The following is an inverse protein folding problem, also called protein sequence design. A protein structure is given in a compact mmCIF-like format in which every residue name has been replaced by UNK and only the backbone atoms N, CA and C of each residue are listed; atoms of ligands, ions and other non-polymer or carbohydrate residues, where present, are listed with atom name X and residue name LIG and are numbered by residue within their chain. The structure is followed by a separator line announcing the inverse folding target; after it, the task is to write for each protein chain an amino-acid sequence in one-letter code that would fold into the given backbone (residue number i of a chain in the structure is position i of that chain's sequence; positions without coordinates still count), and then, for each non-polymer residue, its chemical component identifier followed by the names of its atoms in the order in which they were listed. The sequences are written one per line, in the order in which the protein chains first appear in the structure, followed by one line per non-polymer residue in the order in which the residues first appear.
data_IF_114364076819
#
_entry.id   IF_114364076819
#
_cell.length_a   1.000
_cell.length_b   1.000
_cell.length_c   1.000
_cell.angle_alpha   90.00
_cell.angle_beta   90.00
_cell.angle_gamma   90.00
#
_symmetry.space_group_name_H-M   'P 1'
#
loop_
_entity.id
_entity.type
_entity.pdbx_description
1 polymer ?
#
# COMPACT_ATOMS: atom_id res chain seq x y z
N UNK A 1 4.27 12.68 -10.65
CA UNK A 1 4.78 14.37 -10.85
C UNK A 1 5.93 14.08 -11.84
N UNK A 2 6.48 14.83 -12.96
CA UNK A 2 7.74 14.37 -13.34
C UNK A 2 8.76 15.47 -12.79
N UNK A 3 9.97 15.14 -12.09
CA UNK A 3 10.94 15.12 -11.30
C UNK A 3 11.59 16.23 -12.13
N UNK A 4 11.32 17.56 -11.72
CA UNK A 4 12.62 18.77 -13.11
C UNK A 4 13.43 19.21 -12.26
N UNK A 5 14.17 19.13 -11.17
CA UNK A 5 15.18 19.29 -10.58
C UNK A 5 16.32 18.28 -10.37
N UNK A 6 16.88 18.53 -10.07
CA UNK A 6 18.16 17.58 -8.73
C UNK A 6 17.53 17.78 -7.69
N UNK A 7 17.05 16.95 -6.86
CA UNK A 7 17.02 16.77 -5.26
C UNK A 7 18.47 16.86 -4.60
N UNK A 8 19.75 16.66 -5.02
CA UNK A 8 21.09 16.72 -4.39
C UNK A 8 21.30 18.33 -4.58
N UNK A 9 21.24 18.90 -5.73
CA UNK A 9 21.62 20.57 -6.28
C UNK A 9 20.78 21.33 -6.28
N UNK A 10 19.65 21.22 -6.68
CA UNK A 10 18.59 22.10 -6.93
C UNK A 10 18.65 22.21 -8.67
N UNK A 11 19.92 21.74 -9.25
CA UNK A 11 19.82 22.73 -10.98
C UNK A 11 18.36 21.44 -11.89
N UNK A 12 18.02 22.59 -12.67
CA UNK A 12 16.95 22.04 -13.37
C UNK A 12 17.61 20.90 -14.41
N UNK A 13 17.02 19.76 -14.44
CA UNK A 13 17.29 18.54 -14.97
C UNK A 13 17.31 18.60 -16.60
N UNK A 14 17.87 18.30 -17.64
CA UNK A 14 18.00 18.05 -18.71
C UNK A 14 17.77 16.85 -19.37
N UNK A 15 17.60 15.82 -20.21
CA UNK A 15 16.94 14.80 -20.96
C UNK A 15 18.62 14.45 -21.79
N UNK A 16 19.00 13.31 -21.12
CA UNK A 16 19.89 12.84 -21.97
C UNK A 16 19.94 10.89 -22.27
N UNK A 17 20.39 10.87 -23.20
CA UNK A 17 20.86 8.98 -23.81
C UNK A 17 21.11 8.05 -22.26
N UNK A 18 20.63 7.23 -22.05
CA UNK A 18 21.58 6.34 -21.51
C UNK A 18 21.74 5.28 -22.26
N UNK A 19 22.44 4.13 -22.64
CA UNK A 19 22.76 3.04 -23.18
C UNK A 19 22.15 2.04 -22.47
N UNK A 20 20.79 1.44 -22.69
CA UNK A 20 20.06 0.41 -22.41
C UNK A 20 18.77 1.06 -21.53
N UNK A 21 18.53 2.10 -21.47
CA UNK A 21 17.75 2.76 -20.43
C UNK A 21 17.06 3.65 -21.42
N UNK A 22 17.57 4.43 -22.62
CA UNK A 22 16.34 5.66 -22.91
C UNK A 22 16.81 7.13 -23.11
N UNK A 23 16.01 7.95 -22.81
CA UNK A 23 16.08 8.67 -22.59
C UNK A 23 15.92 9.19 -21.26
N UNK A 24 16.98 9.80 -20.32
CA UNK A 24 16.86 9.46 -18.54
C UNK A 24 17.22 10.81 -18.50
N UNK A 25 16.20 11.67 -17.16
CA UNK A 25 16.65 12.89 -16.69
C UNK A 25 18.34 13.08 -16.05
N UNK A 26 18.96 14.15 -16.17
CA UNK A 26 20.40 14.29 -16.38
C UNK A 26 20.70 15.74 -15.36
N UNK A 27 21.53 15.46 -14.14
CA UNK A 27 21.64 16.85 -13.65
C UNK A 27 23.20 17.14 -14.38
N UNK A 28 23.40 18.71 -14.90
CA UNK A 28 24.40 18.57 -15.60
C UNK A 28 25.67 19.25 -14.39
N UNK A 29 24.95 20.03 -13.52
CA UNK A 29 26.04 20.00 -12.59
C UNK A 29 26.93 19.23 -11.87
N UNK A 30 25.69 18.09 -11.25
CA UNK A 30 26.38 16.89 -10.60
C UNK A 30 26.84 15.73 -11.28
N UNK A 31 26.51 16.14 -12.64
CA UNK A 31 27.41 14.79 -14.01
C UNK A 31 26.88 13.70 -13.28
N UNK A 32 25.27 13.62 -13.59
CA UNK A 32 24.28 12.42 -12.91
C UNK A 32 23.28 11.98 -13.65
N UNK A 33 22.71 10.98 -13.91
CA UNK A 33 21.47 10.41 -14.40
C UNK A 33 20.35 10.40 -13.27
N UNK A 34 19.28 10.45 -12.94
CA UNK A 34 18.26 11.01 -12.21
C UNK A 34 17.27 10.36 -12.80
N UNK A 35 16.70 9.09 -11.99
CA UNK A 35 16.06 7.88 -11.88
C UNK A 35 14.39 9.11 -11.20
N UNK A 36 13.29 8.20 -11.59
CA UNK A 36 11.94 8.79 -10.86
C UNK A 36 12.56 8.00 -9.56
N UNK A 37 11.80 9.08 -8.96
CA UNK A 37 11.63 9.34 -7.30
C UNK A 37 10.22 9.22 -6.60
N UNK A 38 9.80 8.35 -6.08
CA UNK A 38 7.99 8.36 -5.87
C UNK A 38 8.50 7.61 -4.15
N UNK A 39 7.34 7.82 -3.40
CA UNK A 39 6.76 6.91 -2.30
C UNK A 39 6.84 6.12 -2.32
N UNK A 40 6.56 4.92 -1.39
CA UNK A 40 6.70 3.35 -1.55
C UNK A 40 5.93 3.27 -0.33
N UNK A 41 4.09 2.45 -0.88
CA UNK A 41 3.45 2.45 0.81
C UNK A 41 3.21 0.95 0.47
N UNK A 42 2.50 -0.10 1.79
CA UNK A 42 1.93 -0.82 1.25
C UNK A 42 0.46 -1.00 1.89
N UNK A 43 -0.15 -1.66 1.27
CA UNK A 43 -1.85 -1.98 1.50
C UNK A 43 -2.02 -3.22 1.80
N UNK A 44 -3.45 -3.40 2.89
CA UNK A 44 -3.02 -4.77 3.17
C UNK A 44 -4.36 -5.50 3.45
N UNK A 45 -4.52 -6.45 2.71
CA UNK A 45 -5.99 -7.21 2.98
C UNK A 45 -6.43 -8.27 4.03
N UNK A 46 -6.35 -7.73 5.62
CA UNK A 46 -6.24 -8.05 7.16
C UNK A 46 -7.51 -9.57 6.41
N UNK A 47 -6.80 -10.38 7.08
CA UNK A 47 -8.04 -11.38 7.18
C UNK A 47 -7.67 -12.21 8.39
N UNK A 48 -8.56 -12.66 9.51
CA UNK A 48 -8.57 -13.77 10.27
C UNK A 48 -8.49 -14.93 9.82
N UNK A 49 -8.16 -15.49 10.00
CA UNK A 49 -7.69 -16.82 9.42
C UNK A 49 -8.59 -18.14 10.38
N UNK A 50 -9.37 -17.96 11.02
CA UNK A 50 -10.42 -19.00 12.19
C UNK A 50 -12.00 -18.66 11.27
N UNK A 51 -11.66 -17.37 11.19
CA UNK A 51 -13.09 -17.19 10.30
C UNK A 51 -13.45 -16.47 9.14
N UNK A 52 -12.08 -16.35 8.72
CA UNK A 52 -12.11 -16.05 6.80
C UNK A 52 -12.48 -15.03 6.63
N UNK A 53 -13.07 -14.06 7.76
CA UNK A 53 -13.35 -12.59 7.61
C UNK A 53 -12.21 -11.45 7.23
N UNK A 54 -12.65 -10.39 6.48
CA UNK A 54 -11.82 -9.39 6.21
C UNK A 54 -12.01 -8.12 6.85
N UNK A 55 -10.79 -7.66 7.41
CA UNK A 55 -11.18 -6.16 8.11
C UNK A 55 -11.15 -5.21 7.13
N UNK A 56 -11.89 -4.83 7.48
CA UNK A 56 -11.92 -3.04 6.91
C UNK A 56 -11.99 -1.60 8.11
N UNK A 57 -11.53 -0.76 7.69
CA UNK A 57 -11.08 0.17 8.66
C UNK A 57 -11.59 1.71 8.26
N UNK A 58 -12.37 2.70 9.06
CA UNK A 58 -12.53 4.33 8.73
C UNK A 58 -11.29 4.76 9.63
N UNK A 59 -10.72 5.97 9.07
CA UNK A 59 -9.74 6.92 9.07
C UNK A 59 -9.95 7.67 8.89
N UNK A 60 -9.34 9.28 10.17
CA UNK A 60 -9.09 10.64 10.03
C UNK A 60 -11.01 11.08 9.91
N UNK A 61 -11.71 10.57 10.40
CA UNK A 61 -12.98 11.08 10.37
C UNK A 61 -13.59 11.20 8.81
N UNK A 62 -13.22 9.89 8.06
CA UNK A 62 -14.08 9.49 6.53
C UNK A 62 -14.96 8.51 6.84
N UNK A 63 -16.04 8.28 6.60
CA UNK A 63 -17.10 8.28 6.46
C UNK A 63 -16.57 6.15 5.74
N UNK A 64 -15.98 6.46 5.03
CA UNK A 64 -15.67 5.35 3.96
C UNK A 64 -15.06 3.84 4.84
N UNK A 65 -15.32 3.08 4.51
CA UNK A 65 -14.23 1.98 5.00
C UNK A 65 -13.37 1.53 3.91
N UNK A 66 -12.08 1.59 3.96
CA UNK A 66 -10.71 1.20 3.48
C UNK A 66 -9.94 -0.09 3.76
N UNK A 67 -9.22 -0.42 3.21
CA UNK A 67 -7.91 -1.36 3.79
C UNK A 67 -6.99 -0.55 4.51
N UNK A 68 -6.63 -1.31 5.40
CA UNK A 68 -5.17 -0.86 6.64
C UNK A 68 -4.14 -0.59 5.17
N UNK A 69 -3.26 0.23 5.65
CA UNK A 69 -1.96 0.68 4.59
C UNK A 69 -0.96 1.88 5.40
N UNK A 70 0.43 1.71 4.90
CA UNK A 70 1.07 2.86 5.22
C UNK A 70 2.64 2.94 4.54
N UNK A 71 3.24 3.70 4.72
CA UNK A 71 4.40 4.29 4.03
C UNK A 71 5.54 3.46 4.46
N UNK A 72 6.26 2.88 3.71
CA UNK A 72 7.44 1.96 3.72
C UNK A 72 8.60 2.93 4.10
N UNK A 73 9.42 2.78 4.88
CA UNK A 73 10.57 3.52 5.58
C UNK A 73 11.77 3.07 4.93
N UNK A 74 12.98 4.01 4.81
CA UNK A 74 13.90 4.39 4.03
C UNK A 74 14.54 2.62 4.93
N UNK A 75 15.14 1.71 3.95
CA UNK A 75 15.90 0.59 3.99
C UNK A 75 15.06 -0.50 4.64
N UNK A 76 13.29 -0.04 4.86
CA UNK A 76 12.53 -1.04 5.41
C UNK A 76 12.23 -2.03 4.51
N UNK A 77 12.05 -3.47 4.60
CA UNK A 77 11.39 -4.50 3.28
C UNK A 77 10.17 -4.13 3.71
N UNK A 78 9.37 -4.82 2.54
CA UNK A 78 7.89 -4.77 2.45
C UNK A 78 7.04 -6.05 3.52
N UNK A 79 7.85 -6.86 3.50
CA UNK A 79 7.35 -7.71 4.65
C UNK A 79 7.24 -7.21 5.84
N UNK A 80 7.91 -6.30 6.03
CA UNK A 80 8.57 -6.06 7.86
C UNK A 80 7.24 -4.50 7.52
N UNK A 81 7.33 -3.74 6.96
CA UNK A 81 6.23 -2.27 7.02
C UNK A 81 4.76 -3.07 6.86
N UNK A 82 4.61 -4.28 6.17
CA UNK A 82 3.35 -4.55 6.38
C UNK A 82 3.23 -5.23 7.80
N UNK A 83 4.18 -6.15 8.52
CA UNK A 83 3.88 -6.52 9.78
C UNK A 83 3.98 -5.11 10.67
N UNK A 84 4.71 -4.30 10.44
CA UNK A 84 4.72 -2.76 11.22
C UNK A 84 3.17 -2.28 11.15
N UNK A 85 2.97 -1.67 10.11
CA UNK A 85 2.01 -0.80 9.92
C UNK A 85 0.47 -2.36 10.73
N UNK A 86 0.38 -3.28 10.10
CA UNK A 86 -1.03 -4.10 10.67
C UNK A 86 -0.22 -3.86 12.70
N UNK A 87 0.57 -4.11 12.92
CA UNK A 87 0.73 -4.30 14.33
C UNK A 87 0.95 -2.74 15.20
N UNK A 88 0.79 -1.45 14.29
CA UNK A 88 0.85 -0.18 14.87
C UNK A 88 -0.22 0.48 14.86
N UNK A 89 -1.17 -0.19 14.22
CA UNK A 89 -2.56 0.41 13.54
C UNK A 89 -3.67 -0.73 14.33
N UNK A 90 -3.61 -1.92 14.56
CA UNK A 90 -4.23 -2.42 15.16
C UNK A 90 -4.03 -3.35 16.24
N UNK A 91 -3.10 -3.30 16.33
CA UNK A 91 -2.59 -4.26 17.88
C UNK A 91 -1.98 -5.69 17.71
N UNK A 92 -2.72 -6.21 16.23
CA UNK A 92 -2.63 -7.70 15.59
C UNK A 92 -0.99 -8.05 15.15
N UNK A 93 -0.95 -9.33 15.20
CA UNK A 93 0.15 -9.74 15.08
C UNK A 93 0.05 -10.64 13.62
N UNK A 94 0.84 -10.55 12.18
CA UNK A 94 0.48 -11.39 11.52
C UNK A 94 1.28 -12.65 11.43
N UNK A 95 0.67 -13.70 11.08
CA UNK A 95 1.24 -14.86 11.20
C UNK A 95 1.97 -15.19 9.75
N UNK A 96 1.25 -14.62 9.07
CA UNK A 96 2.08 -14.96 7.53
C UNK A 96 1.43 -13.75 6.66
N UNK A 97 2.17 -13.88 5.42
CA UNK A 97 1.78 -12.98 4.36
C UNK A 97 1.87 -13.31 3.05
N UNK A 98 1.20 -12.62 2.17
CA UNK A 98 1.13 -12.84 0.63
C UNK A 98 1.18 -11.91 0.35
N UNK A 99 2.19 -11.81 -0.97
CA UNK A 99 2.42 -10.64 -2.04
C UNK A 99 1.12 -10.67 -3.09
N UNK A 100 0.05 -9.68 -3.35
CA UNK A 100 -0.97 -9.73 -3.96
C UNK A 100 -0.08 -9.31 -6.22
N UNK A 101 -0.31 -7.60 -5.67
CA UNK A 101 0.23 -6.96 -6.90
C UNK A 101 0.90 -5.70 -6.18
N UNK A 102 1.12 -5.15 -7.58
CA UNK A 102 1.21 -3.54 -6.74
C UNK A 102 0.17 -2.62 -7.74
N UNK A 103 0.74 -1.10 -7.74
CA UNK A 103 0.03 0.11 -8.27
C UNK A 103 0.14 1.02 -8.64
N UNK A 104 0.32 1.76 -8.99
CA UNK A 104 1.29 3.57 -9.19
C UNK A 104 -0.37 4.11 -8.73
N UNK A 105 -0.33 4.89 -7.47
CA UNK A 105 -1.37 5.90 -7.19
C UNK A 105 -0.56 7.56 -7.42
N UNK A 106 -0.90 8.01 -8.77
CA UNK A 106 -0.80 9.34 -9.22
C UNK A 106 -0.91 10.63 -8.04
N UNK A 107 -2.20 10.31 -7.43
CA UNK A 107 -2.23 11.06 -6.84
C UNK A 107 -1.24 12.36 -5.06
N UNK A 108 -0.20 10.86 -4.81
CA UNK A 108 0.57 10.75 -4.02
C UNK A 108 1.70 10.81 -4.48
N UNK A 109 1.57 10.36 -5.53
CA UNK A 109 3.12 10.02 -6.27
C UNK A 109 3.69 8.60 -5.92
N UNK A 110 2.86 7.22 -5.69
CA UNK A 110 3.20 6.46 -4.45
C UNK A 110 2.93 5.08 -5.13
N UNK A 111 3.96 3.90 -5.42
CA UNK A 111 4.00 3.08 -5.89
C UNK A 111 2.98 2.13 -4.12
N UNK A 112 2.04 1.74 -4.43
CA UNK A 112 1.33 1.29 -3.67
C UNK A 112 2.07 -0.31 -4.24
N UNK A 113 2.26 -1.24 -3.16
CA UNK A 113 2.54 -2.58 -2.94
C UNK A 113 1.10 -3.12 -2.17
N UNK A 114 0.52 -4.17 -2.73
CA UNK A 114 -0.46 -4.99 -2.02
C UNK A 114 -0.52 -6.65 -1.62
N UNK A 115 -0.61 -6.37 -0.26
CA UNK A 115 -0.88 -7.84 0.26
C UNK A 115 -2.10 -8.09 1.27
N UNK A 116 -2.43 -9.42 0.90
CA UNK A 116 -2.85 -10.17 1.85
C UNK A 116 -2.10 -10.42 3.33
N UNK A 117 -2.31 -10.01 4.42
CA UNK A 117 -1.94 -10.50 5.68
C UNK A 117 -3.20 -11.18 6.49
N UNK A 118 -2.55 -12.19 7.46
CA UNK A 118 -3.72 -13.32 7.43
C UNK A 118 -2.81 -13.15 9.56
N UNK A 119 -4.22 -12.90 10.22
CA UNK A 119 -4.04 -13.28 11.98
C UNK A 119 -4.90 -14.28 12.18
N UNK A 120 -4.12 -14.73 13.43
CA UNK A 120 -4.27 -15.76 13.89
C UNK A 120 -5.43 -15.74 15.59
N UNK A 121 -5.61 -14.49 15.68
CA UNK A 121 -6.47 -13.74 16.51
C UNK A 121 -7.14 -12.61 16.84
N UNK A 122 -7.97 -12.35 16.22
CA UNK A 122 -8.73 -11.29 16.04
C UNK A 122 -9.28 -10.24 16.98
N UNK A 123 -9.15 -11.20 18.06
CA UNK A 123 -9.43 -10.81 19.43
C UNK A 123 -8.43 -10.10 19.79
N UNK A 124 -7.12 -9.84 19.47
CA UNK A 124 -6.02 -8.72 20.05
C UNK A 124 -6.16 -7.46 19.39
N UNK A 125 -7.47 -7.17 18.37
CA UNK A 125 -7.95 -6.33 18.16
C UNK A 125 -7.87 -4.92 19.30
N UNK A 126 -6.40 -3.69 19.28
CA UNK A 126 -6.74 -2.69 19.68
C UNK A 126 -6.22 -1.38 18.66
N UNK A 127 -6.91 -1.02 18.05
CA UNK A 127 -6.79 0.10 17.64
C UNK A 127 -5.95 1.17 17.84
N UNK A 128 -5.00 1.62 17.23
CA UNK A 128 -4.31 3.08 17.20
C UNK A 128 -5.40 4.31 17.20
N UNK A 129 -5.06 5.77 17.40
CA UNK A 129 -6.13 6.77 17.34
C UNK A 129 -5.97 6.91 16.27
N UNK A 130 -5.62 6.48 15.20
CA UNK A 130 -5.87 6.82 13.40
C UNK A 130 -6.93 6.11 13.11
N UNK A 131 -7.49 5.03 13.61
CA UNK A 131 -8.85 4.70 13.54
C UNK A 131 -9.89 4.80 14.27
N UNK A 132 -10.79 5.18 13.43
CA UNK A 132 -12.20 6.11 14.11
C UNK A 132 -13.13 4.44 14.68
N UNK A 133 -12.98 3.53 13.43
CA UNK A 133 -13.93 2.82 13.53
C UNK A 133 -13.62 1.47 12.49
N UNK A 134 -14.04 0.06 12.95
CA UNK A 134 -13.12 -1.08 12.38
C UNK A 134 -14.68 -2.05 11.92
N UNK A 135 -14.71 -2.77 11.25
CA UNK A 135 -15.12 -4.13 11.39
C UNK A 135 -15.41 -5.49 10.19
N UNK A 136 -15.10 -6.08 11.03
CA UNK A 136 -14.78 -7.54 10.09
C UNK A 136 -16.19 -8.28 9.51
N UNK A 137 -16.01 -8.34 7.96
CA UNK A 137 -16.83 -8.69 7.05
C UNK A 137 -16.65 -10.02 6.60
N UNK A 138 -17.72 -10.82 6.19
CA UNK A 138 -17.28 -11.77 5.24
C UNK A 138 -16.86 -11.28 3.73
N UNK A 139 -16.19 -11.77 2.55
CA UNK A 139 -15.70 -11.23 1.56
C UNK A 139 -16.54 -10.78 0.89
N UNK A 140 -18.00 -11.42 0.52
CA UNK A 140 -19.29 -10.84 -0.20
C UNK A 140 -19.73 -9.22 0.30
N UNK A 141 -19.10 -9.21 1.53
CA UNK A 141 -19.57 -7.91 2.67
C UNK A 141 -18.81 -7.07 2.51
N UNK A 142 -17.55 -7.40 2.60
CA UNK A 142 -15.99 -6.76 2.23
C UNK A 142 -16.42 -5.94 0.86
N UNK A 143 -16.93 -6.46 0.02
CA UNK A 143 -16.88 -6.10 -1.51
C UNK A 143 -17.55 -4.81 -1.65
N UNK A 144 -19.11 -5.03 -0.84
CA UNK A 144 -19.81 -4.30 -0.85
C UNK A 144 -19.60 -3.29 0.05
N UNK A 145 -18.95 -3.22 1.11
CA UNK A 145 -18.99 -1.93 2.12
C UNK A 145 -17.36 -0.54 1.52
N UNK A 146 -16.67 -1.59 1.22
CA UNK A 146 -15.23 -0.28 1.15
C UNK A 146 -15.53 0.37 -0.23
N UNK A 147 -14.43 1.62 0.41
CA UNK A 147 -14.90 2.94 -1.00
C UNK A 147 -14.99 2.49 -1.85
N UNK A 148 -16.12 2.57 -2.81
CA UNK A 148 -16.15 2.31 -4.08
C UNK A 148 -15.47 3.06 -5.07
N UNK A 149 -14.82 3.21 -6.34
CA UNK A 149 -13.82 3.45 -7.14
C UNK A 149 -12.69 3.94 -6.43
N UNK A 150 -12.10 3.07 -5.46
CA UNK A 150 -10.79 3.86 -4.59
C UNK A 150 -9.72 2.61 -4.66
N UNK A 151 -8.57 2.80 -5.01
CA UNK A 151 -7.57 1.88 -4.98
C UNK A 151 -7.42 0.49 -3.63
N UNK A 152 -8.16 1.09 -3.19
CA UNK A 152 -8.52 -0.14 -1.92
C UNK A 152 -9.29 -0.91 -2.12
N UNK A 153 -11.02 -0.09 -3.29
CA UNK A 153 -11.55 -1.72 -3.62
C UNK A 153 -10.87 -2.20 -4.84
N UNK A 154 -10.28 -1.55 -5.68
CA UNK A 154 -9.64 -2.41 -6.75
C UNK A 154 -8.38 -3.61 -5.85
N UNK A 155 -7.84 -3.38 -5.37
CA UNK A 155 -6.91 -4.05 -4.44
C UNK A 155 -7.87 -5.17 -3.92
N UNK A 156 -8.77 -5.05 -3.29
CA UNK A 156 -9.79 -5.92 -1.98
C UNK A 156 -10.36 -6.91 -3.29
N UNK A 157 -11.16 -5.86 -4.42
CA UNK A 157 -11.67 -6.73 -5.15
C UNK A 157 -11.25 -7.88 -6.06
N UNK A 158 -9.70 -7.25 -7.06
CA UNK A 158 -8.95 -8.46 -7.38
C UNK A 158 -8.62 -9.06 -6.61
N UNK A 159 -8.06 -8.97 -5.31
CA UNK A 159 -8.15 -10.24 -4.58
C UNK A 159 -8.66 -11.78 -4.49
N UNK A 160 -10.48 -11.08 -4.10
CA UNK A 160 -11.35 -12.20 -4.33
C UNK A 160 -11.96 -12.71 -5.42
N UNK A 161 -11.57 -11.73 -6.74
CA UNK A 161 -11.75 -12.44 -7.88
C UNK A 161 -10.53 -13.69 -8.42
N UNK A 162 -8.93 -13.60 -7.53
CA UNK A 162 -8.56 -14.90 -7.81
C UNK A 162 -8.39 -15.53 -6.35
N UNK A 163 -9.18 -15.38 -5.41
CA UNK A 163 -9.63 -16.66 -4.79
C UNK A 163 -11.04 -16.92 -5.21
N UNK A 164 -11.95 -16.89 -6.11
CA UNK A 164 -12.63 -17.72 -6.70
C UNK A 164 -12.87 -18.19 -7.63
N UNK A 165 -11.17 -17.90 -8.07
CA UNK A 165 -10.89 -18.65 -9.72
C UNK A 165 -10.10 -19.83 -8.77
N UNK A 166 -9.78 -20.14 -7.80
CA UNK A 166 -9.40 -21.10 -7.09
C UNK A 166 -10.04 -22.51 -6.48
N UNK A 167 -11.44 -22.12 -6.53
CA UNK A 167 -12.56 -22.87 -5.84
C UNK A 167 -12.94 -23.67 -7.62
#
# INVERSE_FOLDING_TARGET
MIQKHCYECGTALTERELEGEGIVPYCPQCQQYRFPMYNVAVSMVVIDEQTGQILLIRQYGKPHFILVAGYVNRGEQLEHAVSREVKEETGMTVAHLKFNRTSFFEPSNTLMCNFTAFVTDASEFNPNKEIDSYQWFSPDDARKNIKENSLAAAFLNAYLDEENEKV
#
